data_IF_677089822674
#
_entry.id   IF_677089822674
#
_cell.length_a   1.000
_cell.length_b   1.000
_cell.length_c   1.000
_cell.angle_alpha   90.00
_cell.angle_beta   90.00
_cell.angle_gamma   90.00
#
_symmetry.space_group_name_H-M   'P 1'
#
loop_
_entity.id
_entity.type
_entity.pdbx_description
1 polymer ?
#
# COMPACT_ATOMS: atom_id res chain seq x y z
N UNK A 1 -16.99 38.13 17.84
CA UNK A 1 -17.20 37.67 18.65
C UNK A 1 -17.95 36.44 18.03
N UNK A 2 -18.73 36.45 16.85
CA UNK A 2 -19.44 35.65 16.27
C UNK A 2 -18.08 34.96 15.08
N UNK A 3 -17.32 35.11 15.04
CA UNK A 3 -16.47 34.67 14.26
C UNK A 3 -15.51 33.39 15.05
N UNK A 4 -14.92 33.91 16.01
CA UNK A 4 -14.71 33.12 17.22
C UNK A 4 -15.66 31.73 17.97
N UNK A 5 -16.35 32.04 18.39
CA UNK A 5 -17.76 31.18 18.30
C UNK A 5 -17.07 29.47 17.09
N UNK A 6 -17.64 30.78 15.78
CA UNK A 6 -18.02 29.37 14.84
C UNK A 6 -16.78 28.38 14.63
N UNK A 7 -15.60 29.10 14.94
CA UNK A 7 -13.84 28.47 15.32
C UNK A 7 -13.94 27.08 16.01
N UNK A 8 -14.66 27.71 17.20
CA UNK A 8 -14.49 26.63 18.51
C UNK A 8 -15.51 25.70 18.12
N UNK A 9 -17.21 25.68 17.17
CA UNK A 9 -17.59 24.32 16.88
C UNK A 9 -17.24 24.27 15.64
N UNK A 10 -16.34 24.75 15.12
CA UNK A 10 -15.87 23.52 13.73
C UNK A 10 -14.38 22.98 14.18
N UNK A 11 -13.80 23.87 15.49
CA UNK A 11 -12.32 22.48 15.39
C UNK A 11 -13.18 21.67 16.83
N UNK A 12 -14.33 22.21 17.41
CA UNK A 12 -14.82 20.70 18.62
C UNK A 12 -15.44 19.97 17.30
N UNK A 13 -16.31 19.98 16.69
CA UNK A 13 -17.16 18.75 15.41
C UNK A 13 -15.79 18.31 14.88
N UNK A 14 -14.87 19.18 14.42
CA UNK A 14 -13.83 18.38 13.80
C UNK A 14 -12.69 17.76 14.15
N UNK A 15 -12.61 18.31 14.86
CA UNK A 15 -11.22 17.72 16.23
C UNK A 15 -11.89 16.15 16.09
N UNK A 16 -13.51 15.92 16.73
CA UNK A 16 -13.61 14.59 16.78
C UNK A 16 -14.00 13.63 15.95
N UNK A 17 -13.51 14.44 14.55
CA UNK A 17 -14.02 13.49 12.78
C UNK A 17 -12.51 12.68 12.75
N UNK A 18 -11.61 13.34 13.08
CA UNK A 18 -9.66 13.63 13.21
C UNK A 18 -9.52 12.29 13.95
N UNK A 19 -10.08 12.24 15.18
CA UNK A 19 -9.39 11.40 16.57
C UNK A 19 -9.60 10.18 15.90
N UNK A 20 -8.67 9.14 16.13
CA UNK A 20 -8.83 7.70 15.43
C UNK A 20 -9.84 7.13 17.39
N UNK A 21 -10.70 6.31 16.45
CA UNK A 21 -12.15 5.61 17.48
C UNK A 21 -11.26 4.31 18.04
N UNK A 22 -11.42 4.25 19.46
CA UNK A 22 -11.12 3.27 19.98
C UNK A 22 -11.71 1.92 19.33
N UNK A 23 -11.09 0.95 18.99
CA UNK A 23 -11.81 -0.25 19.05
C UNK A 23 -12.32 -1.17 20.23
N UNK A 24 -13.43 -0.75 19.83
CA UNK A 24 -14.32 -2.03 20.77
C UNK A 24 -14.71 -3.79 20.59
N UNK A 25 -14.51 -4.69 21.37
CA UNK A 25 -14.51 -6.12 21.92
C UNK A 25 -16.03 -5.80 22.05
N UNK A 26 -17.01 -6.49 21.84
CA UNK A 26 -18.16 -6.94 21.70
C UNK A 26 -18.30 -8.47 21.56
N UNK A 27 -19.28 -8.61 23.13
CA UNK A 27 -19.20 -10.51 23.03
C UNK A 27 -20.76 -10.62 23.47
N UNK A 28 -21.22 -11.53 22.35
CA UNK A 28 -22.40 -11.47 22.25
C UNK A 28 -22.94 -12.80 23.02
N UNK A 29 -24.27 -12.59 23.35
CA UNK A 29 -25.06 -13.93 24.16
C UNK A 29 -24.48 -15.23 23.44
N UNK A 30 -24.69 -15.38 22.12
CA UNK A 30 -24.41 -16.84 21.53
C UNK A 30 -23.24 -17.28 21.81
N UNK A 31 -22.23 -15.97 22.66
CA UNK A 31 -20.32 -16.72 22.30
C UNK A 31 -19.93 -15.95 21.57
N UNK A 32 -20.25 -15.30 20.44
CA UNK A 32 -19.69 -14.78 19.45
C UNK A 32 -19.22 -13.45 19.97
N UNK A 33 -18.01 -13.34 18.85
CA UNK A 33 -16.86 -12.11 19.35
C UNK A 33 -17.14 -11.20 18.28
N UNK A 34 -16.95 -9.80 18.20
CA UNK A 34 -16.90 -8.60 17.41
C UNK A 34 -15.92 -7.92 18.09
N UNK A 35 -14.96 -7.09 16.95
CA UNK A 35 -14.03 -6.11 16.99
C UNK A 35 -14.41 -5.20 16.12
N UNK A 36 -14.40 -4.26 16.34
CA UNK A 36 -14.87 -2.82 15.37
C UNK A 36 -14.86 -1.76 15.89
N UNK A 37 -15.13 -0.49 14.98
CA UNK A 37 -15.35 0.63 15.98
C UNK A 37 -16.78 1.18 15.87
N UNK A 38 -17.05 1.84 17.24
CA UNK A 38 -18.70 2.11 17.18
C UNK A 38 -19.02 3.45 16.64
N UNK A 39 -19.60 3.37 15.42
CA UNK A 39 -19.93 4.35 14.58
C UNK A 39 -21.78 5.20 15.57
N UNK A 40 -22.60 4.65 15.94
CA UNK A 40 -23.71 4.81 16.09
C UNK A 40 -24.51 4.30 17.06
N UNK A 41 -25.52 4.80 17.90
CA UNK A 41 -26.49 4.05 18.52
C UNK A 41 -27.79 4.73 17.71
N UNK A 42 -28.63 3.52 17.57
CA UNK A 42 -30.18 3.52 17.18
C UNK A 42 -30.98 2.78 18.08
N UNK A 43 -32.37 2.94 17.78
CA UNK A 43 -33.47 2.52 18.06
C UNK A 43 -33.97 1.59 16.82
N UNK A 44 -34.05 0.48 16.54
CA UNK A 44 -34.84 -0.22 15.66
C UNK A 44 -36.21 0.16 16.14
N UNK A 45 -36.48 0.15 14.54
CA UNK A 45 -38.16 1.25 14.77
C UNK A 45 -39.42 -0.15 14.45
N UNK A 46 -38.98 -1.33 14.00
CA UNK A 46 -39.53 -2.58 14.43
C UNK A 46 -39.94 -3.45 15.82
N UNK A 47 -38.68 -3.36 16.73
CA UNK A 47 -38.92 -3.82 17.63
C UNK A 47 -38.91 -2.93 18.97
N UNK A 48 -38.44 -1.64 18.60
CA UNK A 48 -38.05 -0.56 19.93
C UNK A 48 -36.87 -0.88 21.23
N UNK A 49 -35.86 -2.16 20.17
CA UNK A 49 -35.00 -1.82 20.87
C UNK A 49 -33.86 -1.06 20.66
N UNK A 50 -33.26 -0.64 21.33
CA UNK A 50 -31.39 0.07 21.46
C UNK A 50 -30.98 -1.22 20.98
N UNK A 51 -29.87 -0.38 19.81
CA UNK A 51 -28.56 -1.35 19.08
C UNK A 51 -28.07 -0.46 18.90
N UNK A 52 -26.88 -0.95 18.56
CA UNK A 52 -25.51 -0.36 17.81
C UNK A 52 -24.96 -0.74 16.87
N UNK A 53 -24.41 0.50 15.77
CA UNK A 53 -23.69 0.23 14.95
C UNK A 53 -22.36 0.06 14.83
N UNK A 54 -21.57 -1.13 14.39
CA UNK A 54 -20.03 -1.30 14.32
C UNK A 54 -19.51 -1.58 13.38
N UNK A 55 -18.28 -0.72 12.96
CA UNK A 55 -17.60 -1.38 11.78
C UNK A 55 -16.94 -1.86 12.36
N UNK A 56 -17.39 -3.02 11.35
CA UNK A 56 -16.40 -4.72 11.69
C UNK A 56 -15.22 -4.70 10.59
N UNK A 57 -14.87 -3.72 9.45
CA UNK A 57 -14.04 -3.48 8.92
C UNK A 57 -13.40 -4.51 7.95
N UNK A 58 -13.49 -5.51 8.79
CA UNK A 58 -13.18 -7.25 7.75
C UNK A 58 -14.09 -7.64 6.64
N UNK A 59 -14.16 -6.96 5.17
CA UNK A 59 -15.29 -6.99 4.07
C UNK A 59 -15.06 -8.81 3.90
N UNK A 60 -14.05 -9.15 4.01
CA UNK A 60 -13.98 -10.71 3.41
C UNK A 60 -14.57 -11.29 4.48
N UNK A 61 -14.76 -11.28 5.31
CA UNK A 61 -15.39 -11.72 6.80
C UNK A 61 -16.91 -11.50 6.69
N UNK A 62 -17.24 -11.04 6.34
CA UNK A 62 -18.82 -10.07 5.87
C UNK A 62 -19.47 -8.68 5.87
N UNK A 63 -20.70 -8.39 6.47
CA UNK A 63 -20.29 -6.65 5.92
C UNK A 63 -19.83 -5.67 6.95
N UNK A 64 -19.33 -5.10 6.16
CA UNK A 64 -18.02 -3.65 6.83
C UNK A 64 -18.91 -3.04 8.12
N UNK A 65 -20.11 -3.06 7.86
CA UNK A 65 -21.09 -2.69 9.53
C UNK A 65 -22.14 -3.81 10.07
N UNK A 66 -22.07 -3.62 11.20
CA UNK A 66 -23.27 -4.35 11.84
C UNK A 66 -23.41 -3.84 12.63
N UNK A 67 -25.27 -3.84 12.50
CA UNK A 67 -26.04 -3.50 13.68
C UNK A 67 -26.25 -4.66 14.80
N UNK A 68 -26.18 -4.83 16.40
CA UNK A 68 -25.99 -5.20 17.06
C UNK A 68 -27.12 -4.93 17.95
N UNK A 69 -28.02 -5.56 18.19
CA UNK A 69 -29.07 -5.18 19.09
C UNK A 69 -28.83 -5.27 21.14
N UNK A 70 -28.42 -4.11 21.54
CA UNK A 70 -28.13 -3.52 23.23
C UNK A 70 -28.13 -5.30 24.09
N UNK A 71 -29.20 -5.43 23.68
CA UNK A 71 -30.04 -6.95 24.75
C UNK A 71 -28.94 -8.46 24.37
N UNK A 72 -28.55 -8.41 23.27
CA UNK A 72 -27.89 -9.12 23.15
C UNK A 72 -25.58 -9.60 23.41
N UNK A 73 -25.93 -7.38 23.92
CA UNK A 73 -24.80 -7.73 24.28
C UNK A 73 -24.11 -8.44 25.77
N UNK A 74 -23.76 -9.31 26.12
CA UNK A 74 -23.19 -9.67 27.18
C UNK A 74 -22.08 -8.51 28.04
N UNK A 75 -20.80 -8.51 27.15
CA UNK A 75 -19.92 -7.88 27.64
C UNK A 75 -19.28 -6.57 26.16
N UNK A 76 -18.76 -5.37 26.72
CA UNK A 76 -17.79 -4.72 25.93
C UNK A 76 -16.67 -4.33 26.92
N UNK A 77 -15.82 -4.35 26.06
CA UNK A 77 -14.16 -3.94 26.28
C UNK A 77 -13.33 -3.07 25.50
N UNK A 78 -12.60 -2.18 25.81
CA UNK A 78 -11.83 -1.61 25.10
C UNK A 78 -10.20 -2.74 24.74
N UNK A 79 -9.85 -3.17 24.24
CA UNK A 79 -8.59 -3.83 24.37
C UNK A 79 -7.15 -2.82 23.88
N UNK A 80 -6.37 -2.72 24.26
CA UNK A 80 -5.27 -1.94 24.15
C UNK A 80 -4.60 -2.77 22.76
N UNK A 81 -4.33 -3.57 23.07
CA UNK A 81 -3.55 -4.76 22.43
C UNK A 81 -4.64 -5.09 20.72
N UNK A 82 -5.63 -4.47 20.34
CA UNK A 82 -6.17 -4.50 19.38
C UNK A 82 -5.83 -2.82 18.41
N UNK A 83 -5.61 -3.90 17.25
CA UNK A 83 -5.27 -2.43 16.04
C UNK A 83 -6.28 -2.79 14.69
N UNK A 84 -6.25 -1.49 14.15
CA UNK A 84 -6.62 -1.02 12.84
C UNK A 84 -5.31 -1.12 11.96
N UNK A 85 -5.50 -2.42 10.78
CA UNK A 85 -4.72 -2.52 9.90
C UNK A 85 -5.22 -1.55 8.68
N UNK A 86 -4.64 -0.51 8.25
CA UNK A 86 -4.90 -0.04 6.86
C UNK A 86 -4.31 -0.85 5.61
N UNK A 87 -5.13 -1.31 4.77
CA UNK A 87 -4.40 -2.09 3.54
C UNK A 87 -5.45 -1.12 2.86
N UNK A 88 -4.19 -1.53 1.33
CA UNK A 88 -4.40 -0.97 0.39
C UNK A 88 -5.76 -1.39 -0.73
N UNK A 89 -5.96 -2.52 -0.35
CA UNK A 89 -7.40 -3.34 -0.96
C UNK A 89 -8.12 -3.83 0.37
N UNK A 90 -9.31 -3.58 0.17
CA UNK A 90 -10.70 -4.77 0.79
C UNK A 90 -11.04 -3.96 1.99
N UNK A 91 -10.63 -2.45 2.26
CA UNK A 91 -10.62 -1.51 3.54
C UNK A 91 -9.77 -2.14 4.87
N UNK A 92 -9.97 -1.22 5.78
CA UNK A 92 -9.48 -1.98 6.95
C UNK A 92 -9.27 -3.11 8.00
N UNK A 93 -8.50 -3.57 8.37
CA UNK A 93 -8.60 -4.74 9.04
C UNK A 93 -8.44 -4.59 10.43
N UNK A 94 -9.61 -5.19 11.37
CA UNK A 94 -9.29 -5.40 12.83
C UNK A 94 -9.08 -6.37 13.57
N UNK A 95 -8.42 -6.40 14.22
CA UNK A 95 -7.37 -7.55 14.95
C UNK A 95 -6.53 -7.20 15.90
N UNK A 96 -6.12 -8.59 16.55
CA UNK A 96 -5.15 -8.73 17.46
C UNK A 96 -3.70 -8.83 16.93
N UNK A 97 -2.65 -8.20 17.20
CA UNK A 97 -1.08 -8.86 16.45
C UNK A 97 -0.67 -9.85 17.59
N UNK A 98 -0.57 -10.91 16.60
CA UNK A 98 -0.48 -12.30 17.29
C UNK A 98 1.37 -12.46 17.06
N UNK A 99 2.17 -12.34 15.93
CA UNK A 99 3.54 -12.84 15.81
C UNK A 99 3.70 -11.31 14.51
N UNK A 100 5.12 -10.88 14.67
CA UNK A 100 6.17 -10.54 13.90
C UNK A 100 6.95 -10.97 13.04
N UNK A 101 6.60 -11.48 12.42
CA UNK A 101 7.79 -12.20 11.18
C UNK A 101 8.33 -11.39 10.41
N UNK A 102 9.45 -10.57 10.96
CA UNK A 102 10.65 -9.89 10.45
C UNK A 102 11.87 -10.17 10.54
N UNK A 103 12.73 -10.67 9.95
CA UNK A 103 14.19 -10.73 9.97
C UNK A 103 14.94 -9.71 10.81
N UNK A 104 15.34 -10.31 12.09
CA UNK A 104 16.00 -9.36 13.05
C UNK A 104 14.93 -8.76 14.07
N UNK A 105 13.98 -8.78 14.15
CA UNK A 105 12.85 -8.99 15.20
C UNK A 105 12.16 -10.35 15.69
N UNK A 106 13.06 -11.47 15.38
CA UNK A 106 12.47 -12.48 15.89
C UNK A 106 11.85 -12.53 17.17
N UNK A 107 10.26 -13.11 17.87
CA UNK A 107 10.31 -13.27 18.85
C UNK A 107 8.85 -12.73 19.12
N UNK A 108 7.64 -13.56 20.04
CA UNK A 108 6.90 -12.79 20.33
C UNK A 108 7.17 -11.57 21.31
N UNK A 109 6.72 -10.40 21.54
CA UNK A 109 6.38 -9.16 22.09
C UNK A 109 6.22 -9.49 23.41
N UNK A 110 6.55 -8.72 24.32
CA UNK A 110 6.21 -8.92 25.46
C UNK A 110 4.56 -7.93 25.80
N UNK A 111 3.66 -8.32 26.62
CA UNK A 111 2.34 -7.76 26.54
C UNK A 111 2.63 -6.42 27.01
N UNK A 112 2.28 -4.84 26.43
CA UNK A 112 1.97 -3.64 26.34
C UNK A 112 3.35 -3.15 25.92
N UNK A 113 4.51 -3.39 25.24
CA UNK A 113 5.28 -2.93 24.07
C UNK A 113 5.32 -3.25 22.26
N UNK A 114 3.84 -3.78 22.15
CA UNK A 114 4.03 -4.60 20.54
C UNK A 114 3.55 -2.98 19.68
N UNK A 115 2.88 -2.07 20.29
CA UNK A 115 3.11 -1.74 19.19
C UNK A 115 4.36 -0.39 18.70
N UNK A 116 4.95 -0.62 19.82
CA UNK A 116 6.61 0.52 19.82
C UNK A 116 7.23 -0.93 18.91
N UNK A 117 7.06 -2.30 19.14
CA UNK A 117 7.87 -3.45 18.42
C UNK A 117 7.38 -3.51 16.37
N UNK A 118 5.97 -3.04 16.17
CA UNK A 118 5.37 -3.09 14.88
C UNK A 118 6.07 -1.97 14.51
N UNK A 119 6.52 -0.64 15.14
CA UNK A 119 6.53 0.59 14.60
C UNK A 119 7.92 0.98 14.10
N UNK A 120 8.75 0.10 15.52
CA UNK A 120 10.18 -0.43 14.62
C UNK A 120 10.86 -1.70 14.00
N UNK A 121 9.51 -2.22 13.58
CA UNK A 121 9.98 -3.37 12.40
C UNK A 121 9.72 -2.68 11.02
N UNK A 122 7.96 -1.87 11.26
CA UNK A 122 8.02 -1.04 10.15
C UNK A 122 8.88 0.15 9.51
N UNK A 123 9.84 0.62 10.47
CA UNK A 123 11.03 1.66 10.62
C UNK A 123 11.84 0.44 9.66
N UNK A 124 12.42 -0.76 10.20
CA UNK A 124 13.61 -1.41 9.82
C UNK A 124 12.96 -1.52 8.25
N UNK A 125 11.95 -2.12 7.90
CA UNK A 125 11.51 -2.48 6.59
C UNK A 125 11.48 -1.17 5.73
N UNK A 126 10.99 -0.28 6.20
CA UNK A 126 11.05 0.82 5.01
C UNK A 126 12.20 1.56 4.74
N UNK A 127 13.34 1.28 6.07
CA UNK A 127 14.80 1.48 5.75
C UNK A 127 15.39 0.27 4.81
N UNK A 128 15.39 -0.78 5.04
CA UNK A 128 15.73 -1.52 4.21
C UNK A 128 15.09 -1.44 2.76
N UNK A 129 14.01 -1.36 2.58
CA UNK A 129 13.47 -0.83 1.19
C UNK A 129 14.59 0.36 0.64
N UNK A 130 14.51 0.90 1.45
CA UNK A 130 15.45 2.45 1.13
C UNK A 130 16.54 1.86 0.42
N UNK A 131 17.46 1.05 1.21
CA UNK A 131 18.95 1.01 1.02
C UNK A 131 18.68 -0.06 0.09
N UNK A 132 17.75 -1.21 0.00
CA UNK A 132 18.22 -2.12 -1.57
C UNK A 132 17.28 -1.89 -2.74
N UNK A 133 15.98 -1.54 -2.48
CA UNK A 133 15.38 -1.30 -3.85
C UNK A 133 15.48 -0.62 -4.39
N UNK A 134 15.44 0.46 -3.81
CA UNK A 134 14.96 1.93 -4.22
C UNK A 134 16.35 2.29 -5.15
N UNK A 135 17.85 2.17 -4.85
CA UNK A 135 18.64 1.95 -6.29
C UNK A 135 18.72 1.40 -7.44
N UNK A 136 17.90 0.25 -7.24
CA UNK A 136 17.67 -0.34 -8.29
C UNK A 136 16.12 0.29 -9.42
N UNK A 137 15.42 0.59 -8.79
CA UNK A 137 14.26 1.86 -9.16
C UNK A 137 15.33 2.94 -9.90
N UNK A 138 15.97 3.30 -9.08
CA UNK A 138 16.47 4.46 -9.66
C UNK A 138 17.45 4.33 -11.20
N UNK A 139 17.85 3.12 -10.82
CA UNK A 139 18.79 2.69 -12.04
C UNK A 139 17.56 2.32 -13.40
N UNK A 140 16.50 1.67 -12.64
CA UNK A 140 15.79 1.11 -13.68
C UNK A 140 15.25 2.49 -14.60
N UNK A 141 14.81 3.51 -14.14
CA UNK A 141 14.16 4.53 -14.19
C UNK A 141 15.66 5.55 -15.26
N UNK A 142 16.81 5.36 -14.65
CA UNK A 142 17.66 5.88 -15.63
C UNK A 142 18.25 5.43 -17.05
N UNK A 143 17.94 4.07 -16.97
CA UNK A 143 18.12 3.28 -18.26
C UNK A 143 16.79 3.49 -19.16
N UNK A 144 15.28 3.72 -18.61
CA UNK A 144 14.34 3.89 -19.07
C UNK A 144 14.44 5.25 -19.46
N UNK A 145 14.52 6.24 -19.36
CA UNK A 145 15.07 7.83 -19.81
C UNK A 145 16.26 7.85 -20.99
N UNK A 146 17.27 6.94 -20.73
CA UNK A 146 18.45 6.59 -21.68
C UNK A 146 17.96 6.41 -22.95
N UNK A 147 16.75 5.16 -22.58
CA UNK A 147 16.28 4.65 -23.84
C UNK A 147 15.21 5.33 -24.68
N UNK A 148 14.60 5.92 -23.98
CA UNK A 148 13.30 6.88 -24.66
C UNK A 148 13.87 8.02 -24.79
N UNK A 149 14.84 9.05 -24.40
CA UNK A 149 14.86 10.46 -24.65
C UNK A 149 16.18 10.58 -25.87
N UNK A 150 16.94 9.10 -25.49
CA UNK A 150 18.27 9.35 -26.06
C UNK A 150 18.73 8.64 -27.24
N UNK A 151 17.74 7.24 -26.79
CA UNK A 151 18.12 6.17 -28.36
C UNK A 151 17.10 6.63 -29.05
N UNK A 152 16.04 6.24 -28.64
CA UNK A 152 14.32 6.41 -29.69
C UNK A 152 14.53 7.42 -29.98
N UNK A 153 14.29 8.57 -29.75
CA UNK A 153 13.92 9.89 -30.18
C UNK A 153 15.71 10.10 -31.45
N UNK A 154 16.61 10.15 -31.43
CA UNK A 154 17.75 9.83 -32.34
C UNK A 154 17.63 9.42 -33.48
N UNK A 155 16.98 7.43 -33.09
CA UNK A 155 17.05 7.02 -34.36
C UNK A 155 15.62 7.44 -35.41
N UNK A 156 14.64 7.81 -34.46
CA UNK A 156 13.48 8.48 -35.04
C UNK A 156 13.52 9.78 -35.85
N UNK A 157 14.81 10.68 -35.23
CA UNK A 157 15.40 11.38 -36.46
C UNK A 157 16.51 11.35 -37.32
N UNK A 158 17.07 9.96 -37.36
CA UNK A 158 18.10 9.47 -38.28
C UNK A 158 16.87 9.30 -39.02
N UNK A 159 16.17 8.42 -38.88
CA UNK A 159 15.49 7.22 -39.95
C UNK A 159 14.49 8.26 -40.58
N UNK A 160 14.21 9.76 -40.17
CA UNK A 160 13.51 10.91 -41.00
C UNK A 160 13.99 11.19 -41.68
N UNK A 161 15.31 11.67 -41.76
CA UNK A 161 16.60 12.45 -42.52
C UNK A 161 17.05 10.64 -43.87
N UNK A 162 17.16 9.76 -43.37
CA UNK A 162 17.35 8.75 -44.47
C UNK A 162 15.89 8.78 -45.39
N UNK A 163 14.59 8.91 -44.70
CA UNK A 163 13.77 9.00 -45.88
C UNK A 163 13.81 10.31 -47.02
N UNK A 164 14.27 11.19 -46.59
CA UNK A 164 14.35 12.57 -47.16
C UNK A 164 15.48 12.17 -48.12
N UNK A 165 16.45 12.01 -47.58
CA UNK A 165 17.70 11.74 -48.36
C UNK A 165 17.08 10.96 -50.14
N UNK A 166 16.88 9.61 -49.31
CA UNK A 166 15.96 8.35 -50.37
C UNK A 166 15.06 9.18 -51.87
N UNK A 167 14.18 10.01 -51.23
CA UNK A 167 12.80 10.78 -51.54
C UNK A 167 13.89 11.67 -52.90
N UNK A 168 14.68 12.12 -52.50
CA UNK A 168 15.27 12.64 -52.96
C UNK A 168 16.24 12.25 -54.52
N UNK A 169 16.40 11.19 -54.18
CA UNK A 169 17.28 10.49 -55.35
C UNK A 169 18.69 9.94 -54.62
N UNK A 170 19.33 10.66 -53.66
CA UNK A 170 20.52 10.53 -52.76
C UNK A 170 20.90 8.68 -52.01
N UNK A 171 21.12 7.73 -53.29
CA UNK A 171 21.45 6.43 -52.76
C UNK A 171 22.36 6.20 -52.65
N UNK A 172 24.14 6.59 -53.15
CA UNK A 172 25.09 6.62 -52.84
C UNK A 172 25.85 7.92 -52.43
N UNK A 173 24.89 8.57 -51.71
CA UNK A 173 25.66 9.59 -50.72
C UNK A 173 26.40 9.39 -49.53
N UNK A 174 27.55 10.12 -49.13
CA UNK A 174 28.42 9.46 -48.27
C UNK A 174 27.24 9.85 -46.86
N UNK A 175 26.74 11.04 -46.84
CA UNK A 175 25.74 10.94 -45.53
C UNK A 175 24.75 10.49 -45.76
N UNK A 176 23.86 9.25 -46.62
CA UNK A 176 23.30 8.08 -46.16
C UNK A 176 24.40 6.77 -45.62
N UNK A 177 25.06 6.74 -46.32
CA UNK A 177 26.10 5.89 -45.77
C UNK A 177 27.03 5.70 -43.77
N UNK A 178 26.67 7.34 -43.79
CA UNK A 178 26.71 7.30 -42.70
C UNK A 178 25.82 7.98 -41.21
N UNK A 179 24.60 7.91 -42.09
CA UNK A 179 23.19 7.65 -41.38
C UNK A 179 23.16 6.31 -41.24
N UNK A 180 22.77 5.25 -42.01
CA UNK A 180 22.84 3.77 -41.79
C UNK A 180 23.76 3.16 -40.66
N UNK A 181 25.32 3.22 -40.78
CA UNK A 181 26.32 3.18 -39.60
C UNK A 181 25.57 3.68 -38.37
N UNK A 182 25.49 4.75 -37.65
CA UNK A 182 24.31 5.85 -37.32
C UNK A 182 23.37 5.03 -36.69
N UNK A 183 22.19 4.26 -37.25
CA UNK A 183 21.56 3.74 -37.18
C UNK A 183 21.58 2.28 -36.66
N UNK A 184 22.57 1.54 -37.02
CA UNK A 184 23.07 0.37 -36.91
C UNK A 184 23.67 0.44 -35.27
N UNK A 185 24.04 1.79 -35.42
CA UNK A 185 24.84 1.64 -33.77
C UNK A 185 23.61 2.31 -32.65
N UNK A 186 22.49 2.85 -33.38
CA UNK A 186 21.68 2.90 -32.07
C UNK A 186 20.57 2.07 -31.72
N UNK A 187 20.55 1.04 -32.40
CA UNK A 187 19.97 -0.29 -32.82
C UNK A 187 20.42 -0.92 -31.89
N UNK A 188 22.17 -1.50 -32.05
CA UNK A 188 22.64 -2.22 -30.87
C UNK A 188 22.54 -1.18 -29.53
N UNK A 189 22.42 -0.08 -29.24
CA UNK A 189 22.36 0.66 -28.08
C UNK A 189 20.70 -0.02 -27.60
N UNK A 190 19.90 0.31 -28.38
CA UNK A 190 18.75 -0.04 -27.69
C UNK A 190 18.50 -1.42 -27.66
N UNK A 191 18.75 -2.46 -28.04
CA UNK A 191 19.07 -3.77 -27.41
C UNK A 191 19.76 -4.18 -26.45
N UNK A 192 21.29 -3.52 -26.17
CA UNK A 192 21.59 -3.59 -25.05
C UNK A 192 20.82 -2.55 -23.98
N UNK A 193 19.94 -1.37 -24.02
CA UNK A 193 19.55 -0.84 -22.63
C UNK A 193 18.36 -1.75 -22.73
N UNK A 194 17.84 -2.24 -22.94
CA UNK A 194 16.61 -3.19 -23.28
C UNK A 194 16.93 -4.31 -22.57
N UNK A 195 17.89 -5.15 -22.74
CA UNK A 195 18.48 -6.01 -21.88
C UNK A 195 19.25 -5.93 -20.39
N UNK A 196 19.69 -4.59 -20.44
CA UNK A 196 19.45 -4.11 -19.00
C UNK A 196 18.51 -3.63 -18.17
N UNK A 197 17.76 -3.22 -18.77
CA UNK A 197 16.43 -2.86 -18.46
C UNK A 197 15.69 -4.38 -17.45
N UNK A 198 15.52 -5.19 -18.29
CA UNK A 198 15.19 -6.32 -18.41
C UNK A 198 15.43 -6.94 -16.98
N UNK A 199 16.99 -7.27 -17.15
CA UNK A 199 17.70 -7.58 -15.85
C UNK A 199 17.54 -6.38 -14.43
N UNK A 200 17.86 -5.18 -14.47
CA UNK A 200 17.23 -4.77 -13.56
C UNK A 200 15.65 -4.55 -12.69
N UNK A 201 15.14 -4.93 -13.60
CA UNK A 201 13.70 -4.90 -13.39
C UNK A 201 13.54 -6.58 -12.97
N UNK A 202 13.92 -7.37 -13.26
CA UNK A 202 14.44 -8.49 -12.96
C UNK A 202 14.60 -8.68 -10.95
N UNK A 203 15.76 -8.10 -11.23
CA UNK A 203 16.46 -8.37 -9.64
C UNK A 203 15.86 -7.05 -8.68
N UNK A 204 15.11 -5.71 -9.07
CA UNK A 204 14.38 -5.24 -8.20
C UNK A 204 12.81 -6.23 -8.03
N UNK A 205 12.12 -7.01 -8.37
CA UNK A 205 11.43 -7.69 -8.34
C UNK A 205 11.72 -9.14 -7.31
N UNK A 206 12.77 -9.36 -7.40
CA UNK A 206 13.59 -10.79 -6.72
C UNK A 206 14.01 -10.01 -5.15
N UNK A 207 14.75 -8.81 -5.27
CA UNK A 207 15.04 -8.15 -4.45
C UNK A 207 13.33 -7.51 -3.64
N UNK A 208 13.03 -7.19 -3.96
CA UNK A 208 11.35 -6.21 -3.49
C UNK A 208 10.31 -7.35 -2.85
N UNK A 209 10.82 -8.75 -3.28
CA UNK A 209 9.67 -9.49 -2.75
C UNK A 209 10.66 -10.63 -1.81
N UNK A 210 12.13 -10.12 -2.01
CA UNK A 210 12.83 -10.94 -0.64
C UNK A 210 12.72 -9.82 0.56
N UNK A 211 12.65 -8.40 0.59
CA UNK A 211 12.67 -7.40 1.40
C UNK A 211 10.82 -7.35 1.85
N UNK A 212 9.94 -7.38 0.97
CA UNK A 212 8.54 -7.51 1.63
C UNK A 212 8.19 -8.98 2.27
N UNK A 213 9.44 -10.01 2.69
CA UNK A 213 9.13 -11.42 3.12
C UNK A 213 8.77 -10.84 4.91
N UNK A 214 8.43 -9.10 5.41
CA UNK A 214 8.26 -9.26 6.69
C UNK A 214 6.78 -9.49 6.62
N UNK A 215 6.07 -10.47 7.36
CA UNK A 215 4.97 -10.57 7.82
C UNK A 215 4.35 -10.30 9.12
N UNK A 216 3.07 -9.83 9.20
CA UNK A 216 2.53 -10.09 10.85
C UNK A 216 1.34 -10.63 10.50
N UNK A 217 1.54 -11.64 11.64
CA UNK A 217 0.33 -12.43 11.90
C UNK A 217 -0.66 -11.52 12.72
N UNK A 218 -2.21 -11.62 12.47
CA UNK A 218 -3.17 -10.95 13.15
C UNK A 218 -4.40 -12.22 13.37
N UNK A 219 -4.84 -11.82 14.62
CA UNK A 219 -5.93 -12.64 14.30
C UNK A 219 -7.47 -11.74 14.87
N UNK A 220 -8.07 -12.39 13.77
CA UNK A 220 -9.44 -11.69 14.50
C UNK A 220 -10.23 -11.77 15.78
N UNK A 221 -11.50 -11.11 15.59
CA UNK A 221 -12.35 -11.28 17.05
C UNK A 221 -12.92 -13.32 17.11
N UNK A 222 -13.38 -13.76 15.86
CA UNK A 222 -13.54 -15.24 16.25
C UNK A 222 -12.20 -16.01 16.19
N UNK A 223 -10.72 -15.55 16.38
CA UNK A 223 -9.52 -16.38 16.65
C UNK A 223 -8.89 -17.05 15.03
N UNK A 224 -9.17 -16.48 13.51
CA UNK A 224 -8.77 -16.73 12.55
C UNK A 224 -7.70 -15.90 12.48
N UNK A 225 -6.50 -16.37 11.88
CA UNK A 225 -5.42 -16.36 11.58
C UNK A 225 -5.31 -15.53 9.45
N UNK A 226 -4.69 -14.21 9.70
CA UNK A 226 -4.14 -13.15 8.69
C UNK A 226 -2.85 -13.10 8.47
N UNK A 227 -2.40 -13.09 7.68
CA UNK A 227 -1.26 -12.61 7.34
C UNK A 227 -1.18 -11.76 6.16
#
# INVERSE_FOLDING_TARGET
MLTALLLVVVLYNGLGVFWPKALVAVELADGSHLLGVHVDDDVDPATGQRRIKLKTANREDGPAFRWVDAGQIRRTSYPPEAFVVERMTNLDYHGYLRELVTPGLEGLPEQGDLARRLDAALRAADARYAREVQPLKDREDAVARELNEQVKYQKLRAEYRRRQLLRAGETASHELAELEARLAALEAREAELKDRSFDLSRRRAETETEVRRNAAVFVDAAGREKH
#
